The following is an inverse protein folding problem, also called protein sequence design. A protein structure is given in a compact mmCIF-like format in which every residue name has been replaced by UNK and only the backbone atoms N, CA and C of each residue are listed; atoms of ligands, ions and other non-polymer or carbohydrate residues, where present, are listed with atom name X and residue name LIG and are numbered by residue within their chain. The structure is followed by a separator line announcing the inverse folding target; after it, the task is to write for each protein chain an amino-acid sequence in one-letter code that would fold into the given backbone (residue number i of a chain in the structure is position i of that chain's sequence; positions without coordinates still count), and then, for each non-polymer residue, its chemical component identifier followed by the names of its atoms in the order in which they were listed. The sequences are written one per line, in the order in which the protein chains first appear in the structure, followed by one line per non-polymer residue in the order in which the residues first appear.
data_IF_069974791697
#
_entry.id   IF_069974791697
#
_cell.length_a   1.000
_cell.length_b   1.000
_cell.length_c   1.000
_cell.angle_alpha   90.00
_cell.angle_beta   90.00
_cell.angle_gamma   90.00
#
_symmetry.space_group_name_H-M   'P 1'
#
loop_
_entity.id
_entity.type
_entity.pdbx_description
1 polymer ?
#
# COMPACT_ATOMS: atom_id res chain seq x y z
N UNK A 1 -12.30 39.68 22.49
CA UNK A 1 -13.47 38.39 22.47
C UNK A 1 -13.98 37.77 21.13
N UNK A 2 -14.00 39.19 20.11
CA UNK A 2 -14.87 38.74 19.22
C UNK A 2 -14.04 38.36 17.85
N UNK A 3 -12.77 38.67 18.39
CA UNK A 3 -11.91 37.68 17.31
C UNK A 3 -11.13 36.60 17.31
N UNK A 4 -11.40 36.62 18.51
CA UNK A 4 -10.30 35.27 19.28
C UNK A 4 -11.80 34.12 19.14
N UNK A 5 -13.13 34.64 18.88
CA UNK A 5 -14.40 33.79 18.74
C UNK A 5 -14.05 33.34 17.04
N UNK A 6 -14.24 34.06 16.26
CA UNK A 6 -13.77 33.72 15.02
C UNK A 6 -12.44 32.92 14.31
N UNK A 7 -11.19 33.20 14.91
CA UNK A 7 -10.74 32.36 15.15
C UNK A 7 -10.53 31.04 15.50
N UNK A 8 -11.12 30.93 16.48
CA UNK A 8 -11.51 29.52 17.33
C UNK A 8 -12.19 28.73 16.16
N UNK A 9 -13.64 29.54 15.31
CA UNK A 9 -14.47 28.91 15.06
C UNK A 9 -13.58 28.52 13.39
N UNK A 10 -13.16 29.15 12.78
CA UNK A 10 -12.44 29.09 11.97
C UNK A 10 -11.39 27.47 12.35
N UNK A 11 -10.35 27.52 12.83
CA UNK A 11 -9.66 26.47 13.52
C UNK A 11 -11.10 25.19 13.75
N UNK A 12 -11.82 25.31 14.30
CA UNK A 12 -12.94 24.08 14.33
C UNK A 12 -13.08 23.44 12.80
N UNK A 13 -14.18 24.69 12.18
CA UNK A 13 -14.20 24.35 10.79
C UNK A 13 -13.13 23.96 10.03
N UNK A 14 -11.84 24.14 9.98
CA UNK A 14 -10.76 23.46 9.20
C UNK A 14 -10.44 21.83 9.58
N UNK A 15 -10.56 21.71 10.95
CA UNK A 15 -10.21 20.35 11.48
C UNK A 15 -11.28 19.65 11.35
N UNK A 16 -12.58 20.13 11.22
CA UNK A 16 -13.67 18.61 10.79
C UNK A 16 -13.56 18.82 9.46
N UNK A 17 -12.77 19.81 8.31
CA UNK A 17 -12.71 19.38 7.08
C UNK A 17 -11.90 18.92 6.70
N UNK A 18 -10.73 18.57 7.41
CA UNK A 18 -9.90 17.47 7.51
C UNK A 18 -9.86 16.25 7.77
N UNK A 19 -11.00 15.72 8.32
CA UNK A 19 -11.44 14.68 8.92
C UNK A 19 -12.43 14.07 8.05
N UNK A 20 -13.16 14.81 7.14
CA UNK A 20 -13.54 14.49 5.70
C UNK A 20 -12.50 14.39 4.53
N UNK A 21 -11.39 14.70 4.69
CA UNK A 21 -10.53 14.16 3.33
C UNK A 21 -10.56 12.47 3.66
N UNK A 22 -11.02 11.80 2.75
CA UNK A 22 -10.82 9.75 2.81
C UNK A 22 -9.28 10.27 2.43
N UNK A 23 -8.51 9.75 3.50
CA UNK A 23 -7.18 8.97 3.45
C UNK A 23 -6.94 7.92 2.36
N UNK A 24 -6.87 8.60 1.11
CA UNK A 24 -6.54 8.23 -0.60
C UNK A 24 -4.99 6.87 -0.21
N UNK A 25 -5.21 6.19 0.23
CA UNK A 25 -4.04 5.24 0.01
C UNK A 25 -4.37 4.36 -0.84
N UNK A 26 -3.50 4.25 -1.83
CA UNK A 26 -3.26 3.12 -3.00
C UNK A 26 -3.30 1.90 -2.24
N UNK A 27 -4.38 1.17 -2.18
CA UNK A 27 -4.54 -0.18 -2.26
C UNK A 27 -3.11 -1.49 -2.71
N UNK A 28 -2.52 -2.02 -1.97
CA UNK A 28 -1.27 -2.69 -2.45
C UNK A 28 -2.08 -3.95 -3.29
N UNK A 29 -0.61 -3.62 -4.37
CA UNK A 29 -0.81 -4.43 -5.47
C UNK A 29 -0.18 -5.63 -5.23
N UNK A 30 -1.67 -6.67 -5.17
CA UNK A 30 -1.47 -7.92 -5.20
C UNK A 30 -1.02 -8.94 -6.54
N UNK A 31 -0.07 -9.33 -6.74
CA UNK A 31 0.59 -10.55 -7.35
C UNK A 31 0.66 -11.78 -6.99
N UNK A 32 -0.19 -12.69 -8.36
CA UNK A 32 0.28 -14.24 -8.03
C UNK A 32 1.28 -14.71 -8.65
N UNK A 33 1.87 -15.59 -8.05
CA UNK A 33 3.15 -16.28 -8.41
C UNK A 33 3.04 -17.33 -8.62
N UNK A 34 2.93 -18.33 -9.72
CA UNK A 34 2.89 -19.64 -9.68
C UNK A 34 3.76 -19.71 -9.68
N UNK A 35 4.88 -21.11 -9.19
CA UNK A 35 5.73 -21.57 -9.48
C UNK A 35 5.87 -23.25 -9.14
N UNK A 36 6.69 -24.45 -10.07
CA UNK A 36 6.76 -25.26 -9.39
C UNK A 36 8.17 -26.18 -8.93
N UNK A 37 8.30 -26.44 -8.55
CA UNK A 37 9.78 -27.19 -7.83
C UNK A 37 10.45 -28.01 -8.56
N UNK A 38 11.90 -27.79 -8.82
CA UNK A 38 12.50 -28.34 -10.54
C UNK A 38 12.11 -27.89 -11.06
N UNK A 39 11.44 -26.89 -11.46
CA UNK A 39 11.05 -26.39 -12.75
C UNK A 39 12.00 -25.46 -12.65
N UNK A 40 13.28 -25.35 -13.86
CA UNK A 40 14.35 -24.57 -14.05
C UNK A 40 14.44 -22.92 -14.00
N UNK A 41 13.59 -22.71 -14.68
CA UNK A 41 12.81 -20.93 -15.25
C UNK A 41 12.43 -21.07 -13.70
N UNK A 42 11.36 -21.37 -13.41
CA UNK A 42 10.79 -21.23 -12.11
C UNK A 42 12.06 -20.42 -10.72
N UNK A 43 13.33 -21.60 -10.72
CA UNK A 43 14.63 -21.34 -10.16
C UNK A 43 15.33 -20.26 -10.35
N UNK A 44 15.12 -19.84 -11.58
CA UNK A 44 15.68 -18.76 -12.11
C UNK A 44 15.08 -17.17 -12.04
N UNK A 45 13.69 -17.61 -11.90
CA UNK A 45 13.11 -16.01 -11.66
C UNK A 45 12.75 -15.91 -10.06
N UNK A 46 12.77 -17.12 -9.07
CA UNK A 46 12.63 -16.84 -7.77
C UNK A 46 13.82 -15.83 -7.17
N UNK A 47 14.60 -15.44 -7.49
CA UNK A 47 15.58 -14.71 -6.99
C UNK A 47 15.13 -13.22 -7.57
N UNK A 48 14.39 -12.99 -8.47
CA UNK A 48 13.91 -12.04 -9.27
C UNK A 48 12.71 -11.69 -8.43
N UNK A 49 12.06 -12.39 -8.22
CA UNK A 49 10.45 -12.20 -7.25
C UNK A 49 10.90 -11.59 -6.19
N UNK A 50 11.93 -12.44 -5.26
CA UNK A 50 12.07 -11.95 -3.77
C UNK A 50 12.73 -10.73 -4.11
N UNK A 51 13.70 -10.14 -4.66
CA UNK A 51 14.17 -8.81 -5.35
C UNK A 51 13.42 -7.75 -5.18
N UNK A 52 11.90 -8.01 -6.38
CA UNK A 52 10.85 -7.05 -6.31
C UNK A 52 9.95 -7.19 -5.05
N UNK A 53 9.64 -8.29 -4.47
CA UNK A 53 9.19 -8.02 -3.01
C UNK A 53 9.88 -7.26 -1.83
N UNK A 54 11.21 -7.40 -1.91
CA UNK A 54 11.67 -6.45 -0.84
C UNK A 54 11.76 -5.11 -1.10
N UNK A 55 11.94 -4.65 -2.53
CA UNK A 55 11.90 -3.29 -2.72
C UNK A 55 10.83 -2.45 -3.39
N UNK A 56 9.77 -2.71 -3.02
CA UNK A 56 8.12 -2.78 -3.23
C UNK A 56 6.98 -2.59 -1.65
N UNK A 57 7.52 -1.53 -0.86
CA UNK A 57 6.48 -1.89 0.67
C UNK A 57 5.02 -2.01 0.36
N UNK A 58 4.57 -1.63 -0.57
CA UNK A 58 3.12 -1.23 -0.97
C UNK A 58 2.17 -2.52 -1.78
N UNK A 59 3.19 -3.86 -2.17
CA UNK A 59 3.05 -4.79 -2.68
C UNK A 59 2.83 -6.28 -2.14
N UNK A 60 2.30 -7.02 -2.30
CA UNK A 60 2.09 -8.18 -1.91
C UNK A 60 2.01 -9.77 -3.10
N UNK A 61 3.50 -10.42 -2.77
CA UNK A 61 3.69 -11.37 -3.74
C UNK A 61 3.00 -12.85 -3.01
N UNK A 62 1.68 -13.75 -3.68
CA UNK A 62 1.18 -14.46 -3.17
C UNK A 62 2.07 -15.52 -3.84
N UNK A 63 2.79 -16.53 -3.36
CA UNK A 63 3.70 -17.83 -4.43
C UNK A 63 2.41 -18.85 -4.30
N UNK A 64 2.38 -19.19 -5.47
CA UNK A 64 1.25 -20.60 -5.50
C UNK A 64 2.26 -21.72 -5.87
N UNK A 65 2.28 -22.70 -5.11
CA UNK A 65 3.01 -24.07 -5.35
C UNK A 65 2.28 -24.53 -6.72
N UNK A 66 2.37 -25.15 -7.89
CA UNK A 66 2.12 -25.69 -8.88
C UNK A 66 2.82 -26.97 -9.10
N UNK A 67 2.08 -28.50 -8.33
CA UNK A 67 2.40 -29.79 -8.49
C UNK A 67 3.86 -30.03 -8.10
#
# INVERSE_FOLDING_TARGET
MKSSSHTITALVVIYLSLIFIPVAYADPVAIQYFHQKGCHDCEITDPIVDRIEAQYENMVITRIETS
#
